data_IF_575223699257
#
_entry.id   IF_575223699257
#
_cell.length_a   1.000
_cell.length_b   1.000
_cell.length_c   1.000
_cell.angle_alpha   90.00
_cell.angle_beta   90.00
_cell.angle_gamma   90.00
#
_symmetry.space_group_name_H-M   'P 1'
#
loop_
_entity.id
_entity.type
_entity.pdbx_description
1 polymer ?
#
# COMPACT_ATOMS: atom_id res chain seq x y z
N UNK A 1 19.70 -14.96 -5.32
CA UNK A 1 19.31 -13.77 -4.31
C UNK A 1 18.01 -13.43 -3.85
N UNK A 2 17.96 -13.69 -2.78
CA UNK A 2 16.76 -13.85 -2.26
C UNK A 2 15.66 -12.45 -2.48
N UNK A 3 16.81 -11.10 -2.68
CA UNK A 3 16.52 -9.53 -3.28
C UNK A 3 14.90 -9.84 -4.17
N UNK A 4 15.58 -10.87 -5.25
CA UNK A 4 15.16 -10.61 -6.76
C UNK A 4 13.47 -11.20 -6.37
N UNK A 5 13.15 -11.87 -4.84
CA UNK A 5 11.85 -12.33 -5.20
C UNK A 5 10.69 -11.22 -5.20
N UNK A 6 11.07 -10.17 -4.43
CA UNK A 6 10.19 -8.81 -4.03
C UNK A 6 9.78 -7.83 -5.18
N UNK A 7 10.97 -8.02 -5.95
CA UNK A 7 10.47 -7.34 -7.43
C UNK A 7 9.80 -7.91 -8.52
N UNK A 8 9.10 -9.58 -7.79
CA UNK A 8 8.50 -10.29 -9.13
C UNK A 8 7.37 -9.62 -8.63
N UNK A 9 6.55 -9.57 -10.34
CA UNK A 9 5.12 -9.57 -10.21
C UNK A 9 4.21 -10.61 -9.42
N UNK A 10 3.10 -10.05 -8.84
CA UNK A 10 2.01 -11.20 -8.08
C UNK A 10 0.86 -10.97 -8.46
N UNK A 11 0.10 -11.77 -8.31
CA UNK A 11 -1.46 -11.52 -8.73
C UNK A 11 -2.35 -12.63 -8.03
N UNK A 12 -3.48 -12.17 -7.50
CA UNK A 12 -4.40 -12.86 -6.43
C UNK A 12 -5.79 -12.58 -6.77
N UNK A 13 -6.81 -13.48 -7.42
CA UNK A 13 -7.96 -12.68 -8.01
C UNK A 13 -7.09 -11.90 -8.96
N UNK A 14 -8.52 -10.80 -8.82
CA UNK A 14 -8.74 -9.74 -10.24
C UNK A 14 -7.47 -8.84 -9.94
N UNK A 15 -6.57 -8.92 -8.74
CA UNK A 15 -5.10 -8.13 -8.41
C UNK A 15 -4.16 -8.48 -8.78
N UNK A 16 -3.52 -7.58 -9.69
CA UNK A 16 -2.48 -7.76 -9.96
C UNK A 16 -1.10 -6.81 -9.69
N UNK A 17 -0.51 -7.18 -9.31
CA UNK A 17 0.78 -6.37 -8.73
C UNK A 17 2.33 -6.23 -9.39
N UNK A 18 3.08 -5.15 -9.73
CA UNK A 18 4.67 -5.76 -10.60
C UNK A 18 5.00 -5.75 -9.53
N UNK A 19 5.19 -5.76 -8.41
CA UNK A 19 6.36 -6.05 -6.92
C UNK A 19 5.29 -6.73 -5.62
N UNK A 20 5.91 -7.42 -4.88
CA UNK A 20 5.55 -7.84 -3.52
C UNK A 20 5.88 -7.04 -2.45
N UNK A 21 5.97 -5.40 -2.63
CA UNK A 21 6.16 -4.76 -1.40
C UNK A 21 4.94 -3.55 -1.56
N UNK A 22 4.19 -3.96 -0.11
CA UNK A 22 2.95 -3.05 0.01
C UNK A 22 3.04 -1.87 1.28
N UNK A 23 2.54 -1.10 1.11
CA UNK A 23 2.33 0.20 2.26
C UNK A 23 1.42 -0.50 3.02
N UNK A 24 2.06 -0.19 4.21
CA UNK A 24 1.24 -1.66 5.64
C UNK A 24 0.16 -0.19 5.94
N UNK A 25 -0.58 -0.33 6.97
CA UNK A 25 -1.61 0.28 7.67
C UNK A 25 -0.92 1.27 8.63
N UNK A 26 -1.06 2.31 8.50
CA UNK A 26 -0.39 3.07 9.34
C UNK A 26 -1.50 4.21 10.27
N UNK A 27 -1.42 4.35 11.30
CA UNK A 27 -2.82 5.24 12.05
C UNK A 27 -1.82 6.70 12.56
N UNK A 28 -2.60 7.97 11.61
CA UNK A 28 -2.05 8.78 11.58
C UNK A 28 -2.56 10.32 11.87
N UNK A 29 -4.06 9.81 12.45
CA UNK A 29 -4.79 10.83 12.69
C UNK A 29 -5.54 11.94 11.85
N UNK A 30 -4.76 11.69 10.66
CA UNK A 30 -5.06 12.97 9.74
C UNK A 30 -6.70 13.40 9.17
N UNK A 31 -7.84 12.64 9.65
CA UNK A 31 -9.01 12.94 9.36
C UNK A 31 -9.64 13.64 10.29
N UNK A 32 -10.16 14.62 10.69
CA UNK A 32 -10.68 15.77 11.53
C UNK A 32 -12.19 14.93 11.43
N UNK A 33 -12.85 14.98 12.67
CA UNK A 33 -14.25 14.26 12.80
C UNK A 33 -14.81 12.71 11.90
N UNK A 34 -13.38 12.22 11.52
CA UNK A 34 -13.35 10.61 10.67
C UNK A 34 -13.39 11.33 9.15
N UNK A 35 -13.11 12.18 8.81
CA UNK A 35 -13.47 12.72 7.15
C UNK A 35 -12.39 12.45 6.34
N UNK A 36 -12.01 12.17 5.60
CA UNK A 36 -10.61 12.48 5.09
C UNK A 36 -10.28 14.21 4.04
N UNK A 37 -9.13 14.08 4.38
CA UNK A 37 -9.01 15.73 3.60
C UNK A 37 -7.63 15.62 2.76
N UNK A 38 -7.24 16.87 2.20
CA UNK A 38 -6.14 16.53 1.35
C UNK A 38 -4.74 16.10 2.08
N UNK A 39 -4.63 16.23 3.48
CA UNK A 39 -3.65 15.70 4.45
C UNK A 39 -3.54 14.25 4.43
N UNK A 40 -4.74 13.67 4.42
CA UNK A 40 -4.35 12.01 3.99
C UNK A 40 -3.64 11.10 3.21
N UNK A 41 -3.75 12.29 1.98
CA UNK A 41 -3.44 11.86 0.54
C UNK A 41 -1.52 11.86 0.33
N UNK A 42 -1.03 12.83 1.02
CA UNK A 42 -0.13 13.28 1.23
C UNK A 42 0.81 12.37 2.34
#
# INVERSE_FOLDING_TARGET
MAANALFKPYSQGNLSLTNRIVMAPMTRQFSPNGVPTNNVAG
#
